data_IF_712017522847
#
_entry.id   IF_712017522847
#
_cell.length_a   1.000
_cell.length_b   1.000
_cell.length_c   1.000
_cell.angle_alpha   90.00
_cell.angle_beta   90.00
_cell.angle_gamma   90.00
#
_symmetry.space_group_name_H-M   'P 1'
#
loop_
_entity.id
_entity.type
_entity.pdbx_description
1 polymer ?
#
# COMPACT_ATOMS: atom_id res chain seq x y z
N UNK A 1 5.90 -8.83 -0.75
CA UNK A 1 5.42 -9.34 1.55
C UNK A 1 6.96 -8.95 2.12
N UNK A 2 8.01 -8.54 1.75
CA UNK A 2 9.07 -8.32 2.45
C UNK A 2 8.72 -6.68 2.79
N UNK A 3 8.77 -5.95 1.65
CA UNK A 3 7.91 -4.12 1.98
C UNK A 3 7.20 -4.20 2.91
N UNK A 4 6.07 -4.62 2.37
CA UNK A 4 4.94 -4.61 3.32
C UNK A 4 4.87 -5.01 5.26
N UNK A 5 5.95 -5.95 5.36
CA UNK A 5 6.10 -5.74 6.67
C UNK A 5 7.29 -5.45 6.98
N UNK A 6 8.00 -4.84 6.43
CA UNK A 6 8.84 -3.50 6.63
C UNK A 6 8.42 -2.52 7.09
N UNK A 7 6.95 -1.90 5.92
CA UNK A 7 6.62 -0.63 6.15
C UNK A 7 5.75 -0.64 7.19
N UNK A 8 5.03 -1.90 8.04
CA UNK A 8 4.03 -2.41 8.76
C UNK A 8 5.37 -1.65 10.62
N UNK A 9 6.24 -2.19 10.63
CA UNK A 9 7.01 -2.47 11.34
C UNK A 9 8.02 -0.97 11.84
N UNK A 10 7.94 0.00 10.81
CA UNK A 10 8.50 1.01 10.52
C UNK A 10 8.05 2.40 11.66
N UNK A 11 6.75 2.20 12.43
CA UNK A 11 6.17 3.32 13.23
C UNK A 11 6.46 2.46 14.59
N UNK A 12 7.04 1.65 14.64
CA UNK A 12 7.50 0.85 15.93
C UNK A 12 7.42 -0.66 15.89
N UNK A 13 7.51 -1.55 17.24
CA UNK A 13 7.67 -2.89 17.38
C UNK A 13 6.34 -3.23 17.18
N UNK A 14 5.84 -4.20 16.46
CA UNK A 14 4.49 -5.31 16.60
C UNK A 14 4.68 -6.60 16.83
N UNK A 15 3.79 -7.24 17.30
CA UNK A 15 3.68 -8.78 17.15
C UNK A 15 3.30 -9.49 15.89
N UNK A 16 3.82 -10.44 15.57
CA UNK A 16 3.45 -11.26 14.23
C UNK A 16 1.50 -11.00 13.90
N UNK A 17 0.74 -11.20 14.54
CA UNK A 17 -1.19 -10.59 14.13
C UNK A 17 -1.23 -8.92 14.20
N UNK A 18 -0.22 -8.05 14.72
CA UNK A 18 -0.55 -6.61 14.33
C UNK A 18 0.26 -6.56 13.07
N UNK A 19 1.58 -6.94 12.37
CA UNK A 19 1.51 -7.18 11.29
C UNK A 19 0.81 -7.31 10.21
N UNK A 20 -0.10 -8.44 10.77
CA UNK A 20 -0.81 -8.50 9.47
C UNK A 20 -2.22 -7.74 9.39
N UNK A 21 -2.85 -6.85 10.85
CA UNK A 21 -3.51 -6.09 11.16
C UNK A 21 -3.13 -4.46 10.38
N UNK A 22 -2.25 -4.22 10.93
CA UNK A 22 -1.49 -3.10 9.80
C UNK A 22 -1.76 -2.83 8.79
N UNK A 23 -1.32 -4.25 8.02
CA UNK A 23 -1.33 -4.50 6.50
C UNK A 23 -2.43 -3.95 6.03
N UNK A 24 -3.80 -5.37 6.71
CA UNK A 24 -4.69 -5.28 6.54
C UNK A 24 -5.17 -3.81 6.50
N UNK A 25 -5.11 -2.92 7.47
CA UNK A 25 -5.50 -1.63 7.69
C UNK A 25 -5.37 -0.88 6.83
N UNK A 26 -3.85 -0.68 6.22
CA UNK A 26 -3.27 0.03 5.28
C UNK A 26 -4.19 -0.37 3.83
N UNK A 27 -4.61 -1.24 3.66
CA UNK A 27 -5.59 -1.72 2.29
C UNK A 27 -7.01 -1.83 2.59
N UNK A 28 -7.41 -0.96 3.57
CA UNK A 28 -8.90 -1.00 3.94
C UNK A 28 -9.50 -2.13 4.15
N UNK A 29 -8.97 -3.32 4.09
CA UNK A 29 -9.60 -4.89 4.71
C UNK A 29 -10.03 -4.99 3.08
N UNK A 30 -9.37 -4.87 2.48
CA UNK A 30 -9.72 -5.36 0.59
C UNK A 30 -8.36 -6.69 0.47
N UNK A 31 -7.24 -6.55 1.65
CA UNK A 31 -6.06 -7.56 1.29
C UNK A 31 -5.76 -7.24 2.45
N UNK A 32 -5.85 -8.88 2.98
CA UNK A 32 -5.30 -9.42 4.26
C UNK A 32 -4.04 -10.31 3.93
N UNK A 33 -3.26 -10.32 3.93
CA UNK A 33 -1.98 -11.54 4.22
C UNK A 33 -2.14 -12.93 5.16
N UNK A 34 -2.00 -13.89 4.84
CA UNK A 34 -2.02 -14.98 5.91
C UNK A 34 -1.14 -15.23 6.81
N UNK A 35 -1.70 -15.76 7.94
CA UNK A 35 -0.49 -16.10 8.81
C UNK A 35 0.69 -17.05 7.82
N UNK A 36 0.43 -17.73 7.40
CA UNK A 36 1.33 -18.81 6.53
C UNK A 36 2.58 -17.74 5.48
N UNK A 37 1.52 -16.47 5.13
CA UNK A 37 2.49 -16.19 4.43
C UNK A 37 3.81 -14.77 5.66
N UNK A 38 3.09 -14.50 6.29
CA UNK A 38 3.87 -13.54 7.52
C UNK A 38 4.79 -14.15 8.27
N UNK A 39 4.46 -15.10 8.80
CA UNK A 39 5.33 -15.58 9.50
C UNK A 39 6.96 -15.86 9.16
N UNK A 40 6.55 -17.10 7.63
CA UNK A 40 8.17 -17.12 7.07
C UNK A 40 8.63 -15.68 6.49
N UNK A 41 8.29 -14.81 6.13
CA UNK A 41 8.56 -13.50 5.60
C UNK A 41 9.44 -13.05 7.29
N UNK A 42 8.71 -12.98 8.43
CA UNK A 42 9.75 -12.11 9.33
C UNK A 42 10.55 -13.15 9.53
N UNK A 43 10.86 -14.49 9.58
CA UNK A 43 12.09 -15.12 9.94
C UNK A 43 12.96 -14.62 8.66
N UNK A 44 12.84 -14.80 8.05
CA UNK A 44 13.67 -14.62 6.61
C UNK A 44 13.96 -13.12 6.88
N UNK A 45 13.44 -12.11 7.05
CA UNK A 45 13.69 -10.96 7.20
C UNK A 45 14.86 -10.67 8.50
N UNK A 46 14.13 -11.66 9.56
CA UNK A 46 15.46 -11.59 11.05
C UNK A 46 16.43 -12.03 10.54
N UNK A 47 17.10 -13.36 9.53
CA UNK A 47 17.65 -13.94 9.25
C UNK A 47 18.75 -12.86 8.51
N UNK A 48 18.26 -12.11 7.84
CA UNK A 48 18.42 -11.03 6.84
C UNK A 48 19.13 -9.59 7.65
N UNK A 49 19.13 -9.68 9.49
CA UNK A 49 19.31 -8.90 9.49
C UNK A 49 18.33 -7.39 9.64
N UNK A 50 17.36 -7.35 9.15
CA UNK A 50 16.52 -6.30 9.21
C UNK A 50 15.31 -6.43 9.74
N UNK A 51 14.97 -7.18 10.74
CA UNK A 51 14.47 -7.19 11.86
C UNK A 51 15.04 -8.13 12.99
N UNK A 52 14.89 -7.61 13.71
CA UNK A 52 15.12 -8.25 15.12
C UNK A 52 14.14 -8.73 16.34
N UNK A 53 14.05 -9.91 16.41
CA UNK A 53 13.09 -10.34 17.95
C UNK A 53 13.60 -10.28 19.15
N UNK A 54 12.30 -9.77 19.83
CA UNK A 54 12.69 -9.98 21.16
C UNK A 54 11.32 -10.65 21.84
N UNK A 55 11.62 -11.42 22.84
CA UNK A 55 10.50 -12.73 23.80
C UNK A 55 10.33 -11.53 24.33
N UNK A 56 8.48 -11.36 24.82
CA UNK A 56 8.11 -10.40 25.56
C UNK A 56 6.80 -11.20 25.98
N UNK A 57 7.00 -11.32 27.04
CA UNK A 57 5.71 -12.40 28.27
C UNK A 57 5.31 -13.31 27.23
N UNK A 58 6.61 -14.38 26.87
CA UNK A 58 6.42 -15.85 26.00
C UNK A 58 5.99 -15.16 24.69
N UNK A 59 5.61 -14.03 24.30
CA UNK A 59 5.23 -14.23 22.90
C UNK A 59 6.45 -12.91 22.04
N UNK A 60 6.72 -13.84 20.37
CA UNK A 60 7.67 -12.39 20.19
C UNK A 60 7.52 -11.14 19.70
N UNK A 61 8.19 -10.27 19.20
CA UNK A 61 8.02 -8.76 19.61
C UNK A 61 8.86 -8.33 18.39
N UNK A 62 8.49 -8.68 17.21
CA UNK A 62 9.42 -7.92 15.83
C UNK A 62 9.50 -6.63 15.56
N UNK A 63 10.99 -6.27 15.83
CA UNK A 63 10.88 -4.77 15.28
C UNK A 63 12.13 -4.52 14.28
N UNK A 64 11.84 -3.27 13.46
CA UNK A 64 12.55 -3.20 12.10
C UNK A 64 14.22 -2.37 12.87
N UNK A 65 15.09 -3.06 12.43
CA UNK A 65 17.21 -2.77 12.32
C UNK A 65 17.10 -1.34 11.94
N UNK A 66 18.47 -1.07 12.29
CA UNK A 66 18.75 0.23 11.06
C UNK A 66 18.94 -0.23 9.98
N UNK A 67 19.36 -1.12 9.62
CA UNK A 67 19.57 -1.60 8.32
C UNK A 67 18.24 -1.95 7.46
N UNK A 68 17.05 -2.49 7.97
CA UNK A 68 15.59 -2.84 7.69
C UNK A 68 15.43 -1.88 7.38
N UNK A 69 15.77 -0.53 8.58
CA UNK A 69 15.15 0.98 7.47
C UNK A 69 15.89 1.63 6.40
N UNK A 70 17.32 1.00 6.20
CA UNK A 70 18.15 1.48 5.24
C UNK A 70 17.77 1.09 3.88
N UNK A 71 16.85 -0.29 3.85
CA UNK A 71 16.43 -1.40 2.78
C UNK A 71 15.55 -0.93 2.48
N UNK A 72 14.56 -0.36 3.17
CA UNK A 72 13.19 0.13 3.29
C UNK A 72 13.68 1.76 2.45
N UNK A 73 14.30 2.65 2.60
CA UNK A 73 14.52 3.62 1.95
C UNK A 73 14.85 3.53 0.73
N UNK A 74 15.83 2.47 0.40
CA UNK A 74 16.60 2.21 -0.52
C UNK A 74 15.45 2.21 -1.81
N UNK A 75 14.53 1.20 -1.01
CA UNK A 75 13.56 0.61 -2.13
C UNK A 75 12.63 1.74 -2.61
N UNK A 76 12.16 2.54 -1.12
CA UNK A 76 11.22 4.12 -1.55
C UNK A 76 11.66 4.39 -2.88
N UNK A 77 13.22 4.77 -2.70
CA UNK A 77 14.19 5.88 -3.70
C UNK A 77 13.97 5.33 -4.78
N UNK A 78 14.44 3.91 -5.08
CA UNK A 78 14.27 3.07 -6.60
C UNK A 78 13.06 2.58 -6.92
N UNK A 79 12.08 3.34 -6.51
CA UNK A 79 10.41 3.44 -6.80
C UNK A 79 10.38 4.69 -7.39
N UNK A 80 10.52 5.45 -6.53
CA UNK A 80 10.70 7.15 -6.90
C UNK A 80 11.34 7.36 -8.18
N UNK A 81 12.41 6.82 -8.53
CA UNK A 81 13.57 7.02 -9.10
C UNK A 81 12.77 6.21 -10.62
N UNK A 82 12.21 5.27 -10.71
CA UNK A 82 11.85 4.36 -11.50
C UNK A 82 10.29 5.08 -12.04
N UNK A 83 9.57 5.94 -11.11
CA UNK A 83 8.36 6.32 -10.99
C UNK A 83 8.56 7.83 -12.04
N UNK A 84 9.50 8.27 -11.91
CA UNK A 84 10.15 9.80 -12.54
C UNK A 84 10.35 9.41 -13.58
N UNK A 85 11.10 8.79 -13.90
CA UNK A 85 11.47 7.87 -15.53
C UNK A 85 10.28 7.46 -16.14
N UNK A 86 9.63 7.02 -15.79
CA UNK A 86 8.36 7.04 -16.37
C UNK A 86 7.65 7.78 -17.07
N UNK A 87 7.61 8.59 -16.34
CA UNK A 87 7.15 9.98 -16.39
C UNK A 87 7.46 11.28 -17.06
N UNK A 88 8.75 11.02 -17.26
CA UNK A 88 9.64 11.68 -18.35
C UNK A 88 9.91 11.09 -20.09
N UNK A 89 9.30 9.47 -20.09
CA UNK A 89 9.25 8.70 -21.17
C UNK A 89 7.81 8.99 -21.50
N UNK A 90 6.72 9.03 -20.55
CA UNK A 90 5.29 9.08 -21.23
C UNK A 90 5.04 10.31 -21.48
N UNK A 91 5.89 11.54 -21.24
CA UNK A 91 5.07 12.84 -21.36
C UNK A 91 4.52 13.55 -20.62
N UNK A 92 4.49 14.66 -20.56
CA UNK A 92 3.83 15.39 -19.65
C UNK A 92 2.08 15.26 -19.55
N UNK A 93 1.28 15.31 -20.61
CA UNK A 93 -0.21 15.26 -20.66
C UNK A 93 -0.54 13.48 -19.82
N UNK A 94 0.40 12.83 -20.42
CA UNK A 94 -0.19 11.29 -19.80
C UNK A 94 0.43 11.11 -18.23
N UNK A 95 1.53 12.14 -18.24
CA UNK A 95 1.60 11.56 -16.78
C UNK A 95 0.33 12.50 -15.80
N UNK A 96 0.06 13.30 -16.37
CA UNK A 96 -1.26 14.56 -15.71
C UNK A 96 -2.29 13.39 -15.93
N UNK A 97 -2.20 12.78 -16.77
CA UNK A 97 -3.60 11.52 -17.01
C UNK A 97 -3.73 10.57 -15.58
N UNK A 98 -2.29 10.10 -15.66
CA UNK A 98 -1.93 9.11 -14.86
C UNK A 98 -2.18 9.08 -13.28
N UNK A 99 -1.76 10.23 -13.28
CA UNK A 99 -1.49 11.25 -11.91
C UNK A 99 -2.99 11.44 -11.03
N UNK A 100 -4.44 11.88 -12.04
CA UNK A 100 -5.51 12.25 -11.78
C UNK A 100 -6.10 10.71 -11.38
N UNK A 101 -5.75 9.94 -12.35
CA UNK A 101 -6.62 8.50 -11.84
C UNK A 101 -6.21 8.23 -10.81
N UNK A 102 -5.19 7.70 -10.65
CA UNK A 102 -4.38 7.33 -9.21
C UNK A 102 -5.11 8.36 -8.00
N UNK A 103 -4.92 9.33 -8.16
CA UNK A 103 -5.83 10.27 -7.04
C UNK A 103 -7.09 9.33 -6.76
N UNK A 104 -8.09 9.66 -7.85
CA UNK A 104 -9.15 9.46 -7.92
C UNK A 104 -9.54 7.83 -7.47
N UNK A 105 -8.72 6.78 -7.74
CA UNK A 105 -8.50 5.79 -7.25
C UNK A 105 -8.04 5.57 -5.65
N UNK A 106 -7.44 6.53 -5.15
CA UNK A 106 -7.04 6.31 -4.00
C UNK A 106 -8.34 7.15 -2.79
N UNK A 107 -8.74 7.52 -3.64
CA UNK A 107 -10.35 8.68 -3.01
C UNK A 107 -11.47 7.67 -3.01
N UNK A 108 -11.50 6.58 -3.75
CA UNK A 108 -12.78 5.99 -3.83
C UNK A 108 -12.18 5.13 -2.80
N UNK A 109 -10.71 4.39 -2.67
CA UNK A 109 -10.39 3.36 -1.19
C UNK A 109 -10.91 3.82 -0.21
N UNK A 110 -10.43 5.74 -0.09
CA UNK A 110 -11.30 5.89 1.24
C UNK A 110 -12.45 6.06 1.19
N UNK A 111 -13.15 6.60 0.26
CA UNK A 111 -14.52 6.45 0.19
C UNK A 111 -15.28 5.21 0.99
N UNK A 112 -14.81 4.01 0.22
CA UNK A 112 -15.27 2.57 0.72
C UNK A 112 -14.92 2.09 2.17
N UNK A 113 -13.40 2.95 2.92
CA UNK A 113 -13.35 2.79 4.49
C UNK A 113 -13.88 3.38 5.12
N UNK A 114 -14.88 4.59 4.48
CA UNK A 114 -15.57 5.79 5.87
C UNK A 114 -16.67 6.07 5.40
N UNK A 115 -17.40 5.25 4.55
CA UNK A 115 -18.34 5.67 4.13
C UNK A 115 -19.49 4.60 4.39
N UNK A 116 -20.96 5.09 4.99
CA UNK A 116 -21.91 3.82 4.84
C UNK A 116 -22.18 3.33 3.88
N UNK A 117 -22.75 2.20 3.43
CA UNK A 117 -23.19 1.72 2.24
C UNK A 117 -24.03 2.59 1.28
N UNK A 118 -24.93 2.95 1.97
CA UNK A 118 -25.88 4.10 0.95
C UNK A 118 -25.05 5.19 0.25
N UNK A 119 -24.36 5.65 1.12
CA UNK A 119 -23.38 6.83 -0.04
C UNK A 119 -22.58 6.39 -0.20
N UNK A 120 -22.11 5.11 -0.69
CA UNK A 120 -21.33 4.09 -1.60
C UNK A 120 -21.78 3.86 -2.81
N UNK A 121 -23.41 4.16 -3.00
CA UNK A 121 -24.27 4.62 -4.04
C UNK A 121 -24.11 5.34 -4.79
N UNK A 122 -24.03 6.63 -3.86
CA UNK A 122 -23.93 7.85 -4.65
C UNK A 122 -22.32 8.06 -5.11
N UNK A 123 -21.37 7.75 -4.70
CA UNK A 123 -19.99 7.29 -5.37
C UNK A 123 -19.97 6.75 -6.64
N UNK A 124 -20.66 5.62 -6.51
CA UNK A 124 -20.64 4.80 -7.37
C UNK A 124 -21.43 5.66 -8.66
N UNK A 125 -22.33 6.59 -8.60
CA UNK A 125 -23.28 7.23 -9.62
C UNK A 125 -21.76 8.11 -10.26
N UNK A 126 -21.58 8.93 -9.42
CA UNK A 126 -20.46 10.04 -9.75
C UNK A 126 -19.47 9.39 -10.63
N UNK A 127 -19.08 8.10 -10.48
CA UNK A 127 -18.01 7.67 -11.46
C UNK A 127 -18.68 7.02 -12.45
N UNK A 128 -19.49 6.44 -12.49
CA UNK A 128 -20.56 6.31 -13.96
C UNK A 128 -20.61 7.40 -14.53
N UNK A 129 -21.19 8.81 -14.25
CA UNK A 129 -21.28 9.85 -15.15
C UNK A 129 -19.53 10.28 -15.41
N UNK A 130 -18.62 10.33 -14.58
CA UNK A 130 -17.52 10.07 -14.79
C UNK A 130 -17.06 9.08 -16.13
N UNK A 131 -16.81 8.14 -16.45
CA UNK A 131 -17.08 7.48 -17.20
C UNK A 131 -17.70 7.93 -18.39
N UNK A 132 -18.57 8.13 -18.14
CA UNK A 132 -19.74 8.47 -19.57
C UNK A 132 -18.98 9.85 -20.14
N UNK A 133 -18.45 10.65 -19.58
CA UNK A 133 -17.60 12.06 -20.18
C UNK A 133 -16.50 11.64 -20.34
N UNK A 134 -15.88 10.59 -20.11
CA UNK A 134 -13.99 10.16 -20.80
C UNK A 134 -15.01 9.70 -22.30
N UNK A 135 -15.59 8.49 -22.28
CA UNK A 135 -15.71 8.22 -23.26
C UNK A 135 -16.52 9.04 -24.52
N UNK A 136 -16.92 10.40 -24.18
CA UNK A 136 -17.33 11.47 -24.77
C UNK A 136 -15.86 12.09 -25.39
N UNK A 137 -15.10 12.06 -24.13
CA UNK A 137 -13.92 13.11 -24.99
C UNK A 137 -13.25 11.79 -25.81
N UNK A 138 -13.05 10.42 -25.45
CA UNK A 138 -12.64 9.12 -26.69
C UNK A 138 -13.33 8.97 -27.82
N UNK A 139 -14.43 10.19 -28.28
CA UNK A 139 -15.38 10.00 -29.63
C UNK A 139 -15.97 8.75 -28.97
N UNK A 140 -16.38 8.14 -28.26
CA UNK A 140 -16.87 6.85 -28.02
C UNK A 140 -18.46 7.02 -27.64
N UNK A 141 -18.83 8.25 -27.17
CA UNK A 141 -20.31 8.48 -26.36
C UNK A 141 -20.77 8.45 -27.63
#
# INVERSE_FOLDING_TARGET
>A
MRILVLEALADGPKRGYEVIKAIRDRFHGLYSPSPGAIYPTLQLLEDEGLVEVEVVDGKKLYKITEEGRRFLNERRDQLEALLEKGRKVMGAEAAELMDAARSLALTVFHAYATLPPERLLEVADVLREARVKVLRVMGKG
#
